data_IF_919283098145
#
_entry.id   IF_919283098145
#
_cell.length_a   1.000
_cell.length_b   1.000
_cell.length_c   1.000
_cell.angle_alpha   90.00
_cell.angle_beta   90.00
_cell.angle_gamma   90.00
#
_symmetry.space_group_name_H-M   'P 1'
#
loop_
_entity.id
_entity.type
_entity.pdbx_description
1 polymer ?
#
# COMPACT_ATOMS: atom_id res chain seq x y z
N UNK A 1 16.36 14.58 -16.46
CA UNK A 1 15.05 13.88 -16.96
C UNK A 1 15.19 12.49 -17.65
N UNK A 2 14.23 12.13 -16.98
CA UNK A 2 14.16 10.31 -17.49
C UNK A 2 12.92 9.94 -18.64
N UNK A 3 13.43 9.93 -19.78
CA UNK A 3 12.49 9.66 -20.79
C UNK A 3 11.30 8.14 -20.57
N UNK A 4 10.10 8.02 -20.90
CA UNK A 4 9.39 6.72 -20.83
C UNK A 4 10.39 5.60 -22.02
N UNK A 5 9.44 4.64 -21.64
CA UNK A 5 10.39 3.44 -22.87
C UNK A 5 9.29 3.72 -23.83
N UNK A 6 10.01 2.88 -25.24
CA UNK A 6 9.37 2.39 -26.23
C UNK A 6 8.23 2.04 -26.30
N UNK A 7 6.96 1.91 -26.95
CA UNK A 7 6.28 1.17 -27.34
C UNK A 7 6.64 -0.37 -27.00
N UNK A 8 6.05 -1.59 -26.92
CA UNK A 8 6.17 -2.77 -27.49
C UNK A 8 6.37 -3.24 -28.92
N UNK A 9 5.05 -2.31 -29.52
CA UNK A 9 5.43 -3.03 -31.00
C UNK A 9 6.72 -2.00 -31.57
N UNK A 10 7.09 -0.90 -31.27
CA UNK A 10 8.25 -0.13 -31.83
C UNK A 10 9.57 -1.05 -31.34
N UNK A 11 9.21 -1.58 -30.07
CA UNK A 11 10.27 -2.77 -29.55
C UNK A 11 10.58 -4.05 -30.59
N UNK A 12 10.07 -4.51 -30.51
CA UNK A 12 9.38 -5.81 -31.69
C UNK A 12 9.86 -5.46 -32.72
N UNK A 13 9.09 -3.94 -33.57
CA UNK A 13 9.86 -4.20 -34.80
C UNK A 13 11.21 -3.56 -35.21
N UNK A 14 11.98 -3.45 -34.28
CA UNK A 14 12.93 -2.53 -33.98
C UNK A 14 13.23 -1.63 -34.48
N UNK A 15 11.86 -0.30 -34.73
CA UNK A 15 12.10 0.53 -35.04
C UNK A 15 12.05 1.69 -33.75
N UNK A 16 13.39 2.45 -34.16
CA UNK A 16 13.54 4.06 -33.26
C UNK A 16 12.46 4.72 -32.83
N UNK A 17 11.35 4.56 -31.57
CA UNK A 17 10.52 5.69 -31.25
C UNK A 17 10.83 6.75 -30.45
N UNK A 18 10.86 8.13 -30.84
CA UNK A 18 10.92 9.21 -29.67
C UNK A 18 9.90 8.96 -28.76
N UNK A 19 10.68 9.08 -27.30
CA UNK A 19 9.64 8.82 -26.63
C UNK A 19 9.48 10.22 -25.74
N UNK A 20 8.15 10.55 -24.96
CA UNK A 20 8.12 11.69 -24.21
C UNK A 20 8.83 11.59 -22.81
N UNK A 21 9.23 12.68 -21.83
CA UNK A 21 9.55 12.55 -20.68
C UNK A 21 8.51 11.95 -19.90
N UNK A 22 9.64 11.54 -18.13
CA UNK A 22 8.22 11.20 -17.50
C UNK A 22 7.44 11.88 -16.76
N UNK A 23 7.98 13.40 -16.73
CA UNK A 23 7.82 14.56 -16.37
C UNK A 23 6.10 15.03 -17.24
N UNK A 24 6.42 15.08 -18.76
CA UNK A 24 5.63 15.54 -19.79
C UNK A 24 4.09 14.34 -19.59
N UNK A 25 4.65 13.12 -19.37
CA UNK A 25 3.47 11.91 -18.77
C UNK A 25 2.85 12.43 -17.89
N UNK A 26 3.18 13.10 -16.84
CA UNK A 26 1.90 13.51 -15.74
C UNK A 26 1.18 14.78 -16.15
N UNK A 27 1.54 15.63 -17.65
CA UNK A 27 0.59 16.27 -18.24
C UNK A 27 -1.07 15.53 -18.75
N UNK A 28 -1.89 16.71 -18.81
CA UNK A 28 -2.82 15.90 -19.57
C UNK A 28 -2.78 15.05 -21.05
N UNK A 29 -1.76 16.24 -21.53
CA UNK A 29 -1.18 15.89 -23.12
C UNK A 29 -0.49 15.07 -22.86
N UNK A 30 0.48 14.70 -21.90
CA UNK A 30 1.35 13.56 -22.21
C UNK A 30 0.60 12.00 -22.05
N UNK A 31 -0.48 12.11 -20.93
CA UNK A 31 -1.38 11.05 -20.81
C UNK A 31 -1.89 10.55 -21.83
N UNK A 32 -2.76 11.58 -23.05
CA UNK A 32 -2.78 10.83 -24.12
C UNK A 32 -2.06 10.16 -24.99
N UNK A 33 -0.27 10.16 -24.89
CA UNK A 33 0.49 9.55 -25.60
C UNK A 33 1.06 8.50 -24.79
N UNK A 34 0.81 7.88 -23.41
CA UNK A 34 1.37 6.85 -22.68
C UNK A 34 1.26 5.36 -24.02
N UNK A 35 2.32 4.79 -23.87
CA UNK A 35 2.12 3.49 -24.13
C UNK A 35 1.78 2.41 -22.80
N UNK A 36 1.63 0.99 -23.35
CA UNK A 36 0.99 0.34 -22.09
C UNK A 36 2.83 -0.27 -21.04
N UNK A 37 3.12 -0.05 -21.67
CA UNK A 37 4.46 -0.06 -20.80
C UNK A 37 5.63 1.15 -19.89
N UNK A 38 4.59 3.02 -21.01
CA UNK A 38 4.61 3.54 -20.74
C UNK A 38 4.06 4.01 -19.21
N UNK A 39 2.78 3.37 -19.62
CA UNK A 39 1.88 3.54 -18.21
C UNK A 39 2.32 2.95 -16.87
N UNK A 40 2.76 1.90 -17.31
CA UNK A 40 3.62 1.13 -15.96
C UNK A 40 4.32 1.87 -15.39
N UNK A 41 5.28 2.30 -15.99
CA UNK A 41 6.92 3.23 -15.56
C UNK A 41 6.05 4.88 -15.05
N UNK A 42 5.06 5.24 -15.26
CA UNK A 42 4.09 6.50 -15.05
C UNK A 42 3.93 5.86 -13.60
N UNK A 43 2.69 5.02 -13.44
CA UNK A 43 2.07 4.00 -12.27
C UNK A 43 3.30 4.33 -11.21
N UNK A 44 4.11 2.95 -11.80
CA UNK A 44 5.38 3.12 -10.49
C UNK A 44 6.00 4.53 -9.93
N UNK A 45 6.25 6.01 -10.55
CA UNK A 45 6.75 7.03 -10.01
C UNK A 45 5.55 7.74 -9.67
N UNK A 46 4.01 7.16 -9.49
CA UNK A 46 3.38 8.28 -8.28
C UNK A 46 3.14 7.27 -7.72
N UNK A 47 3.42 5.59 -7.21
CA UNK A 47 3.48 5.02 -6.07
C UNK A 47 4.88 5.70 -5.37
N UNK A 48 6.07 5.88 -6.22
CA UNK A 48 6.77 6.21 -5.26
C UNK A 48 6.58 7.76 -4.77
N UNK A 49 5.94 8.42 -5.34
CA UNK A 49 5.55 9.60 -4.73
C UNK A 49 4.46 9.88 -3.92
N UNK A 50 3.49 9.13 -3.45
CA UNK A 50 2.53 8.59 -2.92
C UNK A 50 3.45 7.89 -1.46
N UNK A 51 4.23 7.24 -1.63
CA UNK A 51 4.84 6.55 -0.34
C UNK A 51 5.56 7.66 0.04
N UNK A 52 6.09 8.76 -0.75
CA UNK A 52 7.07 10.14 0.13
C UNK A 52 6.05 11.08 1.02
N UNK A 53 5.22 11.14 -0.03
CA UNK A 53 4.24 11.93 0.73
C UNK A 53 3.00 11.23 2.14
N UNK A 54 3.33 9.92 2.39
CA UNK A 54 3.40 9.21 3.03
C UNK A 54 3.42 9.41 4.57
N UNK A 55 5.28 8.78 3.82
CA UNK A 55 6.09 8.43 4.87
C UNK A 55 6.97 9.13 5.41
N UNK A 56 7.12 10.86 4.44
CA UNK A 56 8.28 11.37 4.74
C UNK A 56 7.77 12.89 4.92
N UNK A 57 7.05 12.99 6.22
CA UNK A 57 6.71 14.64 6.70
C UNK A 57 7.86 15.76 6.26
N UNK A 58 7.21 16.54 6.12
CA UNK A 58 8.17 18.03 5.53
C UNK A 58 8.14 18.95 6.70
N UNK A 59 9.26 19.74 7.25
CA UNK A 59 8.73 20.33 8.34
C UNK A 59 7.99 21.87 8.30
N UNK A 60 7.85 21.88 6.51
CA UNK A 60 6.99 23.00 6.22
C UNK A 60 5.74 22.09 5.71
N UNK A 61 5.17 21.10 5.98
CA UNK A 61 4.26 20.53 5.47
C UNK A 61 2.50 21.52 5.92
N UNK A 62 3.07 21.65 7.13
CA UNK A 62 1.66 22.85 7.85
C UNK A 62 0.14 21.43 7.60
N UNK A 63 0.73 20.42 8.01
CA UNK A 63 -0.45 19.53 7.39
C UNK A 63 -2.10 19.70 8.39
N UNK A 64 -1.80 20.57 9.17
CA UNK A 64 -2.80 21.44 10.00
C UNK A 64 -3.91 22.46 9.16
N UNK A 65 -3.15 23.29 8.50
CA UNK A 65 -3.68 23.90 7.53
C UNK A 65 -4.31 23.44 6.00
N UNK A 66 -5.25 23.91 5.73
CA UNK A 66 -5.81 22.91 4.48
C UNK A 66 -4.95 23.90 3.22
N UNK A 67 -4.63 25.08 3.40
CA UNK A 67 -3.66 25.80 2.78
C UNK A 67 -2.02 25.15 2.46
N UNK A 68 -1.90 24.78 3.50
CA UNK A 68 -0.73 24.14 3.52
C UNK A 68 -0.07 23.34 2.52
N UNK A 69 1.40 23.24 2.84
CA UNK A 69 2.36 22.13 1.49
C UNK A 69 1.83 20.65 1.27
N UNK A 70 1.56 19.97 2.32
CA UNK A 70 1.05 18.98 2.24
C UNK A 70 -0.28 18.36 1.46
N UNK A 71 -1.36 19.52 1.68
CA UNK A 71 -2.75 19.79 1.37
C UNK A 71 -2.63 20.44 -0.31
N UNK A 72 -1.58 21.05 -0.56
CA UNK A 72 -1.29 21.34 -2.04
C UNK A 72 -0.75 20.19 -2.75
N UNK A 73 0.44 19.17 -2.06
CA UNK A 73 0.54 18.50 -2.81
C UNK A 73 0.13 17.50 -3.06
N UNK A 74 -0.97 17.09 -2.58
CA UNK A 74 -1.85 15.97 -2.25
C UNK A 74 -2.50 16.42 -3.49
N UNK A 75 -3.41 17.48 -3.63
CA UNK A 75 -4.04 18.33 -4.71
C UNK A 75 -3.90 17.87 -6.26
N UNK A 76 -2.45 17.87 -6.32
CA UNK A 76 -1.46 18.23 -7.07
C UNK A 76 -1.69 16.91 -7.67
N UNK A 77 -1.06 15.70 -6.89
CA UNK A 77 -1.15 14.27 -7.22
C UNK A 77 -2.47 13.92 -7.41
N UNK A 78 -3.83 13.87 -6.42
CA UNK A 78 -4.97 13.60 -7.22
C UNK A 78 -5.46 14.29 -8.66
N UNK A 79 -4.92 14.84 -9.03
CA UNK A 79 -5.04 16.31 -10.19
C UNK A 79 -4.25 15.29 -11.49
N UNK A 80 -3.31 14.68 -10.93
CA UNK A 80 -2.73 13.89 -12.23
C UNK A 80 -2.95 12.53 -12.27
N UNK A 81 -3.74 11.76 -11.49
CA UNK A 81 -4.41 10.77 -11.23
C UNK A 81 -5.46 10.77 -12.08
N UNK A 82 -6.63 11.60 -11.53
CA UNK A 82 -7.59 11.73 -12.14
C UNK A 82 -6.85 12.27 -13.87
N UNK A 83 -6.61 13.08 -14.20
CA UNK A 83 -6.24 13.45 -15.60
C UNK A 83 -5.50 12.26 -16.31
N UNK A 84 -4.74 11.27 -15.19
CA UNK A 84 -3.88 10.15 -16.06
C UNK A 84 -5.25 9.41 -16.18
N UNK A 85 -6.24 8.75 -15.55
CA UNK A 85 -7.61 8.25 -15.56
C UNK A 85 -8.49 8.79 -16.98
N UNK A 86 -8.69 10.07 -16.97
CA UNK A 86 -9.40 10.49 -17.92
C UNK A 86 -9.02 10.76 -19.49
N UNK A 87 -7.81 10.72 -19.36
CA UNK A 87 -6.82 11.24 -21.07
C UNK A 87 -6.26 9.63 -21.32
N UNK A 88 -6.16 8.84 -20.52
CA UNK A 88 -5.70 7.42 -21.76
C UNK A 88 -6.20 7.04 -22.88
N UNK A 89 -4.97 7.08 -23.61
CA UNK A 89 -5.80 6.65 -24.86
C UNK A 89 -6.79 5.55 -25.01
N UNK A 90 -7.68 5.56 -25.80
CA UNK A 90 -9.23 4.34 -25.80
C UNK A 90 -7.90 2.87 -25.79
N UNK A 91 -7.03 2.44 -26.37
CA UNK A 91 -6.54 0.82 -26.15
C UNK A 91 -6.56 0.99 -24.91
N UNK A 92 -5.64 2.23 -23.84
CA UNK A 92 -5.33 1.93 -22.70
C UNK A 92 -6.35 1.79 -21.67
N UNK A 93 -7.80 1.77 -21.95
CA UNK A 93 -8.97 2.12 -21.35
C UNK A 93 -9.67 0.59 -21.46
N UNK A 94 -10.14 -0.16 -20.24
CA UNK A 94 -10.71 -0.82 -20.16
C UNK A 94 -12.34 -0.85 -20.87
N UNK A 95 -13.24 -1.76 -21.23
CA UNK A 95 -12.73 -2.73 -21.75
C UNK A 95 -12.14 -3.37 -22.77
N UNK A 96 -11.57 -2.27 -23.68
CA UNK A 96 -10.52 -2.69 -25.04
C UNK A 96 -9.27 -2.85 -24.88
N UNK A 97 -8.95 -2.37 -23.88
CA UNK A 97 -7.29 -3.00 -23.57
C UNK A 97 -7.00 -4.11 -22.95
N UNK A 98 -8.13 -4.99 -22.35
CA UNK A 98 -8.09 -5.80 -21.07
C UNK A 98 -7.20 -7.33 -21.80
N UNK A 99 -7.04 -7.41 -22.79
CA UNK A 99 -6.07 -8.95 -23.49
C UNK A 99 -4.71 -8.36 -23.39
N UNK A 100 -4.44 -7.15 -22.74
CA UNK A 100 -2.73 -6.51 -22.20
C UNK A 100 -2.81 -6.50 -20.45
N UNK A 101 -2.27 -7.38 -20.07
CA UNK A 101 -2.02 -7.44 -18.55
C UNK A 101 -1.44 -6.30 -17.92
N UNK A 102 -0.62 -5.37 -19.18
CA UNK A 102 -0.12 -4.12 -18.31
C UNK A 102 -0.96 -3.25 -18.22
N UNK A 103 -1.72 -3.14 -19.32
CA UNK A 103 -3.23 -2.14 -19.12
C UNK A 103 -4.25 -2.26 -17.80
N UNK A 104 -4.74 -3.59 -17.89
CA UNK A 104 -5.42 -4.19 -16.76
C UNK A 104 -4.81 -3.66 -15.33
N UNK A 105 -3.53 -3.22 -15.17
CA UNK A 105 -2.68 -3.51 -14.10
C UNK A 105 -2.54 -1.84 -14.01
N UNK A 106 -2.29 -1.38 -14.86
CA UNK A 106 -2.84 0.32 -14.84
C UNK A 106 -3.91 0.92 -14.65
N UNK A 107 -4.82 0.25 -14.87
CA UNK A 107 -5.88 1.05 -14.52
C UNK A 107 -6.15 0.15 -13.03
N UNK A 108 -6.08 -0.96 -12.53
CA UNK A 108 -5.44 -1.10 -11.57
C UNK A 108 -4.98 -0.05 -9.85
N UNK A 109 -4.27 -0.12 -10.45
CA UNK A 109 -3.19 0.81 -10.35
C UNK A 109 -3.42 2.28 -9.74
N UNK A 110 -4.05 2.85 -10.96
CA UNK A 110 -4.91 4.48 -10.92
C UNK A 110 -5.81 4.31 -9.61
N UNK A 111 -6.76 3.75 -9.53
CA UNK A 111 -7.27 3.04 -8.15
C UNK A 111 -6.71 2.70 -7.18
N UNK A 112 -5.63 2.03 -6.71
CA UNK A 112 -4.91 1.77 -6.13
C UNK A 112 -4.05 2.95 -5.37
N UNK A 113 -3.49 3.99 -6.49
CA UNK A 113 -2.99 4.83 -6.01
C UNK A 113 -4.12 5.67 -5.68
N UNK A 114 -4.83 6.67 -5.83
CA UNK A 114 -6.07 7.17 -5.16
C UNK A 114 -6.19 6.60 -4.33
N UNK A 115 -6.46 5.64 -3.67
CA UNK A 115 -6.40 4.80 -2.09
C UNK A 115 -5.69 5.31 -1.44
N UNK A 116 -4.55 4.95 -1.63
CA UNK A 116 -3.08 5.35 -0.86
C UNK A 116 -3.25 6.88 -0.84
N UNK A 117 -3.68 7.51 -1.71
CA UNK A 117 -3.09 9.00 -1.25
C UNK A 117 -4.40 9.64 -0.54
N UNK A 118 -5.71 9.11 -0.66
CA UNK A 118 -6.71 9.53 0.47
C UNK A 118 -6.42 8.70 1.34
N UNK A 119 -5.49 7.54 1.82
CA UNK A 119 -5.61 7.08 3.03
C UNK A 119 -4.63 8.02 3.66
N UNK A 120 -3.16 9.18 2.77
CA UNK A 120 -2.97 9.78 3.86
C UNK A 120 -3.81 11.22 4.31
N UNK A 121 -4.89 11.34 3.02
CA UNK A 121 -5.46 12.51 3.90
C UNK A 121 -6.81 12.29 5.15
N UNK A 122 -7.27 11.22 5.00
CA UNK A 122 -7.80 11.18 6.25
C UNK A 122 -7.41 11.24 7.16
N UNK A 123 -6.20 10.22 7.49
CA UNK A 123 -5.32 10.22 8.63
C UNK A 123 -4.74 11.31 9.13
N UNK A 124 -4.26 12.35 8.54
CA UNK A 124 -3.97 13.71 8.77
C UNK A 124 -5.10 14.72 9.31
N UNK A 125 -6.70 14.56 8.23
CA UNK A 125 -7.81 15.47 8.81
C UNK A 125 -8.11 14.80 10.02
N UNK A 126 -8.18 13.38 10.44
CA UNK A 126 -8.76 13.30 11.33
C UNK A 126 -7.34 13.36 12.32
N UNK A 127 -6.64 13.35 12.59
CA UNK A 127 -5.87 14.14 13.60
C UNK A 127 -5.23 15.07 14.04
N UNK A 128 -5.50 16.22 12.68
CA UNK A 128 -5.53 17.45 13.17
C UNK A 128 -7.11 18.22 13.41
N UNK A 129 -8.04 17.37 13.36
CA UNK A 129 -9.50 17.77 13.73
C UNK A 129 -9.81 18.92 12.97
N UNK A 130 -9.74 18.67 11.40
CA UNK A 130 -9.89 19.45 9.91
C UNK A 130 -11.56 19.48 10.09
N UNK A 131 -11.86 19.95 9.19
CA UNK A 131 -13.31 19.76 8.80
C UNK A 131 -13.96 18.65 8.66
N UNK A 132 -15.14 17.85 9.14
CA UNK A 132 -15.21 16.23 8.79
C UNK A 132 -15.83 16.04 6.92
N UNK A 133 -16.03 17.48 7.04
CA UNK A 133 -16.01 17.32 5.16
C UNK A 133 -14.85 16.48 4.18
N UNK A 134 -13.44 16.69 4.87
CA UNK A 134 -12.23 16.56 4.03
C UNK A 134 -12.41 14.82 4.83
N UNK A 135 -12.13 14.37 5.44
CA UNK A 135 -12.26 12.61 5.96
C UNK A 135 -13.66 12.60 5.23
N UNK A 136 -14.51 12.95 4.92
CA UNK A 136 -15.86 12.27 4.58
C UNK A 136 -15.48 12.20 2.56
N UNK A 137 -15.01 13.20 2.27
CA UNK A 137 -14.79 13.32 0.86
C UNK A 137 -14.11 11.96 0.79
N UNK A 138 -12.70 12.50 1.33
CA UNK A 138 -11.48 11.34 1.05
C UNK A 138 -11.83 9.86 0.94
N UNK A 139 -12.96 9.35 1.68
CA UNK A 139 -13.70 8.51 1.82
C UNK A 139 -14.11 7.57 1.02
N UNK A 140 -15.21 8.74 0.45
CA UNK A 140 -16.29 8.67 -0.83
C UNK A 140 -15.04 8.00 -1.80
N UNK A 141 -13.76 8.87 -1.86
CA UNK A 141 -13.02 8.58 -3.01
C UNK A 141 -12.62 6.94 -3.19
N UNK A 142 -11.81 7.12 -1.71
CA UNK A 142 -11.33 5.50 -1.69
C UNK A 142 -12.59 4.37 -1.90
N UNK A 143 -13.48 4.34 -1.33
CA UNK A 143 -15.10 3.19 -1.55
C UNK A 143 -15.00 3.86 -3.14
N UNK A 144 -15.78 4.45 -3.84
CA UNK A 144 -15.46 4.45 -4.60
C UNK A 144 -14.52 3.73 -6.12
N UNK A 145 -13.12 3.54 -5.74
CA UNK A 145 -11.79 3.29 -6.28
C UNK A 145 -11.81 1.98 -6.29
N UNK A 146 -12.03 1.81 -4.44
CA UNK A 146 -12.47 -0.04 -4.02
C UNK A 146 -13.27 -0.60 -5.00
N UNK A 147 -14.24 -0.20 -5.38
CA UNK A 147 -15.12 -0.59 -6.62
C UNK A 147 -15.04 -0.82 -7.93
N UNK A 148 -14.30 0.17 -8.11
CA UNK A 148 -13.82 -0.16 -9.39
C UNK A 148 -12.72 -1.16 -9.36
N UNK A 149 -11.43 -1.22 -8.93
CA UNK A 149 -10.29 -2.41 -8.60
C UNK A 149 -11.68 -3.74 -8.18
N UNK A 150 -12.82 -3.73 -8.03
CA UNK A 150 -13.34 -5.00 -7.61
C UNK A 150 -14.39 -5.35 -9.02
N UNK A 151 -14.54 -4.25 -9.78
CA UNK A 151 -15.44 -4.37 -10.90
C UNK A 151 -14.48 -4.82 -11.96
N UNK A 152 -13.06 -4.36 -12.25
CA UNK A 152 -11.57 -4.66 -13.19
C UNK A 152 -11.22 -6.27 -12.69
N UNK A 153 -11.52 -6.62 -11.38
CA UNK A 153 -11.16 -7.58 -11.20
C UNK A 153 -12.54 -8.82 -11.50
N UNK A 154 -13.21 -8.89 -11.39
CA UNK A 154 -14.48 -9.41 -11.87
C UNK A 154 -13.72 -9.47 -13.39
N UNK A 155 -14.33 -8.70 -14.13
CA UNK A 155 -14.35 -8.29 -15.89
C UNK A 155 -12.92 -9.59 -16.19
N UNK A 156 -11.53 -9.79 -15.31
CA UNK A 156 -10.53 -10.63 -15.91
C UNK A 156 -10.37 -11.66 -14.84
N UNK A 157 -11.65 -12.04 -13.99
CA UNK A 157 -11.40 -12.91 -13.22
C UNK A 157 -11.90 -14.98 -14.07
N UNK A 158 -11.79 -14.71 -15.02
CA UNK A 158 -12.16 -15.78 -15.92
C UNK A 158 -10.62 -15.83 -17.11
N UNK A 159 -9.54 -15.21 -16.95
CA UNK A 159 -8.31 -15.08 -17.28
C UNK A 159 -7.24 -15.95 -16.82
N UNK A 160 -6.28 -16.13 -16.72
CA UNK A 160 -5.33 -17.17 -16.35
C UNK A 160 -4.22 -15.66 -15.94
N UNK A 161 -4.69 -15.93 -14.77
CA UNK A 161 -4.35 -14.94 -13.50
C UNK A 161 -2.53 -14.81 -13.07
N UNK A 162 -1.62 -16.04 -13.89
CA UNK A 162 -0.32 -16.42 -14.09
C UNK A 162 0.49 -15.50 -15.26
N UNK A 163 -0.63 -14.80 -15.77
CA UNK A 163 -0.13 -13.52 -17.22
C UNK A 163 -0.44 -12.00 -16.55
N UNK A 164 -1.12 -12.17 -15.12
CA UNK A 164 -0.96 -10.89 -14.83
C UNK A 164 0.53 -10.49 -13.73
N UNK A 165 0.70 -8.84 -13.60
CA UNK A 165 1.43 -8.59 -13.16
C UNK A 165 1.14 -8.87 -11.75
N UNK A 166 2.56 -9.51 -11.08
CA UNK A 166 2.61 -10.25 -9.36
C UNK A 166 1.79 -8.81 -8.57
N UNK A 167 2.20 -7.48 -8.88
CA UNK A 167 2.05 -6.46 -7.76
C UNK A 167 -0.08 -6.40 -7.77
N UNK A 168 -0.64 -7.22 -8.56
CA UNK A 168 -1.82 -7.01 -8.65
C UNK A 168 -2.70 -7.50 -7.26
N UNK A 169 -1.78 -8.31 -6.38
CA UNK A 169 -2.12 -8.80 -5.15
C UNK A 169 -2.31 -7.50 -4.70
N UNK A 170 -1.44 -6.92 -4.61
CA UNK A 170 -1.52 -5.43 -3.74
C UNK A 170 -2.85 -4.45 -4.09
N UNK A 171 -3.04 -4.60 -5.54
CA UNK A 171 -4.42 -3.64 -5.41
C UNK A 171 -5.71 -4.25 -4.81
N UNK A 172 -5.32 -5.58 -5.10
CA UNK A 172 -6.56 -6.74 -4.41
C UNK A 172 -6.30 -5.97 -2.59
N UNK A 173 -5.75 -6.10 -1.74
CA UNK A 173 -5.45 -5.88 -0.60
C UNK A 173 -6.14 -4.82 -0.49
N UNK A 174 -5.53 -3.61 -1.13
CA UNK A 174 -5.83 -2.54 -0.23
C UNK A 174 -7.18 -2.20 -0.83
N UNK A 175 -8.43 -2.63 -1.83
CA UNK A 175 -9.50 -2.25 -1.67
C UNK A 175 -10.10 -3.57 -1.13
N UNK A 176 -9.99 -4.58 -0.75
CA UNK A 176 -10.23 -5.56 0.51
C UNK A 176 -10.43 -4.62 1.65
N UNK A 177 -9.37 -3.73 2.08
CA UNK A 177 -9.32 -3.45 3.12
C UNK A 177 -10.53 -1.94 3.48
N UNK A 178 -10.48 -1.25 2.49
CA UNK A 178 -11.30 -0.01 2.26
C UNK A 178 -12.87 -0.68 2.54
N UNK A 179 -12.99 -2.04 1.83
CA UNK A 179 -13.88 -2.61 1.99
C UNK A 179 -14.60 -2.79 3.66
N UNK A 180 -13.16 -3.65 4.29
CA UNK A 180 -13.46 -3.55 5.83
C UNK A 180 -13.47 -2.44 6.70
N UNK A 181 -13.16 -1.37 6.10
CA UNK A 181 -13.13 0.02 7.18
C UNK A 181 -14.36 0.58 6.84
N UNK A 182 -15.15 0.45 5.57
CA UNK A 182 -16.09 0.84 5.09
C UNK A 182 -17.69 -0.01 6.01
N UNK A 183 -17.58 -1.42 5.85
CA UNK A 183 -18.64 -2.18 6.92
C UNK A 183 -18.48 -2.53 8.15
N UNK A 184 -16.99 -1.11 9.34
CA UNK A 184 -17.45 -1.41 10.15
C UNK A 184 -18.63 0.08 11.07
N UNK A 185 -18.77 0.83 9.54
CA UNK A 185 -19.65 2.40 9.78
C UNK A 185 -21.02 1.11 9.18
N UNK A 186 -20.81 0.72 8.14
CA UNK A 186 -22.25 -0.01 7.36
C UNK A 186 -22.57 -1.38 7.46
N UNK A 187 -22.05 -1.99 8.32
CA UNK A 187 -22.48 -3.41 8.80
C UNK A 187 -23.49 -4.04 8.03
N UNK A 188 -24.60 -3.29 7.39
CA UNK A 188 -25.65 -4.04 6.41
C UNK A 188 -25.75 -3.60 5.30
N UNK A 189 -24.65 -3.25 4.81
CA UNK A 189 -24.19 -3.29 2.98
C UNK A 189 -23.71 -4.52 2.55
N UNK A 190 -24.90 -5.25 2.16
CA UNK A 190 -24.86 -6.57 1.66
C UNK A 190 -23.86 -6.42 -0.08
N UNK A 191 -23.81 -5.47 -0.50
CA UNK A 191 -23.28 -5.35 -1.69
C UNK A 191 -21.34 -5.25 -1.54
N UNK A 192 -21.47 -4.54 -0.48
CA UNK A 192 -19.90 -4.26 0.09
C UNK A 192 -19.24 -5.28 0.53
N UNK A 193 -20.15 -6.24 1.05
CA UNK A 193 -19.52 -7.18 1.54
C UNK A 193 -19.55 -8.59 0.82
N UNK A 194 -20.36 -8.43 -0.18
CA UNK A 194 -20.42 -9.76 -1.59
C UNK A 194 -18.88 -8.80 -2.32
N UNK A 195 -19.11 -8.21 -2.34
CA UNK A 195 -17.66 -7.32 -3.25
C UNK A 195 -16.41 -8.07 -2.47
N UNK A 196 -16.18 -7.61 -1.00
CA UNK A 196 -15.04 -7.99 -0.26
C UNK A 196 -14.92 -9.98 -0.34
N UNK A 197 -15.74 -10.60 -0.05
CA UNK A 197 -15.97 -11.91 -0.59
C UNK A 197 -15.46 -12.28 -1.57
N UNK A 198 -15.83 -11.68 -2.90
CA UNK A 198 -15.51 -11.85 -4.20
C UNK A 198 -13.52 -11.30 -4.08
N UNK A 199 -13.31 -10.58 -3.55
CA UNK A 199 -11.98 -10.30 -3.25
C UNK A 199 -11.10 -11.11 -2.58
N UNK A 200 -11.60 -12.13 -1.81
CA UNK A 200 -10.74 -12.88 -0.67
C UNK A 200 -10.64 -13.96 -1.76
N UNK A 201 -12.02 -14.43 -2.27
CA UNK A 201 -11.57 -15.17 -3.09
C UNK A 201 -11.09 -15.52 -4.41
N UNK A 202 -10.12 -14.53 -4.66
CA UNK A 202 -9.55 -13.73 -6.04
C UNK A 202 -8.42 -14.12 -5.33
N UNK A 203 -8.10 -13.20 -4.14
CA UNK A 203 -6.72 -13.37 -3.62
C UNK A 203 -5.89 -14.98 -3.17
N UNK A 204 -7.45 -15.37 -2.86
CA UNK A 204 -6.89 -17.44 -2.41
C UNK A 204 -6.43 -17.90 -3.64
N UNK A 205 -7.19 -17.35 -4.81
CA UNK A 205 -6.77 -18.20 -6.10
C UNK A 205 -5.10 -17.43 -6.48
N UNK A 206 -5.23 -16.68 -6.38
CA UNK A 206 -3.40 -15.87 -6.57
C UNK A 206 -3.01 -16.09 -5.74
N UNK A 207 -2.78 -16.26 -4.35
CA UNK A 207 -1.59 -17.23 -3.34
C UNK A 207 -0.95 -18.49 -3.84
N UNK A 208 -1.54 -19.43 -4.66
CA UNK A 208 -0.81 -20.48 -5.19
C UNK A 208 0.22 -20.27 -5.99
N UNK A 209 0.66 -18.98 -6.91
CA UNK A 209 1.31 -18.69 -7.61
C UNK A 209 1.88 -17.37 -7.46
N UNK A 210 1.81 -16.62 -6.10
CA UNK A 210 2.21 -15.59 -5.51
C UNK A 210 2.00 -15.60 -4.02
N UNK A 211 3.38 -15.60 -3.90
CA UNK A 211 3.55 -15.64 -2.29
C UNK A 211 3.63 -14.11 -1.62
N UNK A 212 3.90 -13.91 -2.04
CA UNK A 212 2.91 -11.89 -1.27
C UNK A 212 1.54 -11.66 -0.82
N UNK A 213 0.69 -12.66 -1.78
CA UNK A 213 -0.61 -12.76 -1.70
C UNK A 213 -1.15 -13.41 -0.18
N UNK A 214 0.00 -14.55 0.31
CA UNK A 214 -0.55 -14.68 1.26
C UNK A 214 -0.09 -13.63 2.51
N UNK A 215 1.01 -13.18 2.27
CA UNK A 215 1.14 -12.37 3.15
C UNK A 215 0.27 -10.95 3.54
N UNK A 216 -0.67 -10.77 2.55
CA UNK A 216 -1.99 -9.89 2.18
C UNK A 216 -2.95 -10.21 2.86
N UNK A 217 -2.94 -11.54 2.67
CA UNK A 217 -4.29 -12.45 3.26
C UNK A 217 -3.91 -12.53 4.80
N UNK A 218 -2.74 -12.63 4.97
CA UNK A 218 -2.49 -12.98 6.89
C UNK A 218 -3.06 -11.63 7.06
N UNK A 219 -3.07 -10.46 6.79
CA UNK A 219 -2.89 -9.16 7.67
C UNK A 219 -4.76 -8.88 7.15
N UNK A 220 -4.88 -9.51 6.09
CA UNK A 220 -6.46 -9.29 6.50
C UNK A 220 -7.21 -9.54 7.40
N UNK A 221 -6.46 -10.96 7.23
CA UNK A 221 -7.27 -11.79 8.39
C UNK A 221 -7.80 -11.17 9.88
N UNK A 222 -6.35 -10.49 10.12
CA UNK A 222 -6.57 -9.54 11.40
C UNK A 222 -7.78 -8.83 10.79
N UNK A 223 -7.70 -7.71 10.14
CA UNK A 223 -8.73 -6.59 9.92
C UNK A 223 -10.16 -7.61 10.19
N UNK A 224 -10.35 -8.52 9.75
CA UNK A 224 -11.56 -8.86 9.61
C UNK A 224 -11.52 -9.29 10.54
N UNK A 225 -11.25 -9.99 11.75
CA UNK A 225 -11.28 -10.61 12.99
C UNK A 225 -11.34 -9.27 14.02
N UNK A 226 -10.63 -7.85 13.73
CA UNK A 226 -11.12 -6.85 14.30
C UNK A 226 -12.73 -6.39 13.76
N UNK A 227 -13.09 -6.57 13.20
CA UNK A 227 -14.38 -6.33 12.58
C UNK A 227 -15.74 -7.02 12.74
N UNK A 228 -14.89 -8.35 13.25
CA UNK A 228 -16.07 -9.86 13.55
C UNK A 228 -16.24 -10.00 14.94
N UNK A 229 -15.50 -9.29 15.67
CA UNK A 229 -15.10 -8.64 17.30
C UNK A 229 -16.53 -7.54 17.31
N UNK A 230 -16.21 -6.54 16.53
CA UNK A 230 -16.81 -5.43 16.77
C UNK A 230 -18.48 -5.56 15.95
N UNK A 231 -18.34 -6.37 15.26
CA UNK A 231 -19.80 -6.33 14.53
C UNK A 231 -19.85 -8.47 14.26
N UNK A 232 -20.57 -8.92 15.91
CA UNK A 232 -20.60 -10.45 15.26
C UNK A 232 -21.19 -11.05 14.17
N UNK A 233 -22.98 -10.14 13.54
CA UNK A 233 -22.93 -9.78 12.44
C UNK A 233 -22.31 -10.97 11.57
N UNK A 234 -21.19 -9.90 11.19
CA UNK A 234 -20.21 -9.94 9.64
C UNK A 234 -19.36 -11.62 10.09
N UNK A 235 -19.58 -12.21 11.05
CA UNK A 235 -18.08 -13.27 11.75
C UNK A 235 -18.94 -14.63 10.52
N UNK A 236 -19.80 -14.93 10.64
CA UNK A 236 -20.73 -15.75 9.64
C UNK A 236 -20.41 -15.34 8.38
N UNK A 237 -20.26 -13.75 7.55
CA UNK A 237 -19.71 -13.46 6.24
C UNK A 237 -18.49 -14.18 6.22
N UNK A 238 -17.64 -13.84 6.87
CA UNK A 238 -16.33 -14.34 7.06
C UNK A 238 -15.59 -15.02 7.61
N UNK A 239 -15.79 -16.33 7.37
CA UNK A 239 -15.22 -17.57 8.04
C UNK A 239 -13.63 -17.18 8.25
N UNK A 240 -13.07 -17.66 8.85
CA UNK A 240 -11.36 -18.01 8.85
C UNK A 240 -10.98 -18.93 8.09
N UNK A 241 -9.89 -18.72 7.35
CA UNK A 241 -9.05 -19.83 6.54
C UNK A 241 -8.89 -21.30 7.52
N UNK A 242 -8.78 -21.16 8.79
CA UNK A 242 -8.62 -22.59 9.43
C UNK A 242 -10.47 -22.89 9.77
N UNK A 243 -11.26 -21.84 10.01
CA UNK A 243 -12.46 -22.78 9.93
C UNK A 243 -13.24 -22.72 8.74
N UNK A 244 -12.56 -23.43 8.04
CA UNK A 244 -13.14 -24.07 6.74
C UNK A 244 -12.79 -25.59 6.81
N UNK A 245 -13.87 -25.89 6.70
CA UNK A 245 -13.72 -27.87 7.06
C UNK A 245 -12.81 -28.11 5.46
N UNK A 246 -11.74 -28.96 6.44
CA UNK A 246 -10.80 -28.78 5.17
C UNK A 246 -11.24 -30.48 4.30
N UNK A 247 -10.70 -30.93 3.37
CA UNK A 247 -11.00 -31.97 2.36
C UNK A 247 -11.46 -33.10 3.42
N UNK A 248 -12.20 -33.83 3.92
CA UNK A 248 -12.26 -35.05 5.06
C UNK A 248 -11.95 -35.68 3.75
N UNK A 249 -10.06 -35.98 3.72
CA UNK A 249 -9.65 -36.89 3.26
C UNK A 249 -10.02 -38.13 4.77
N UNK A 250 -11.10 -39.27 4.46
CA UNK A 250 -10.74 -40.36 4.76
C UNK A 250 -10.02 -40.97 4.08
N UNK A 251 -9.56 -41.85 4.90
CA UNK A 251 -8.04 -42.47 4.39
C UNK A 251 -8.03 -43.61 3.80
N UNK A 252 -7.90 -43.31 2.45
CA UNK A 252 -7.72 -44.56 1.78
C UNK A 252 -7.29 -45.98 2.33
N UNK A 253 -7.76 -46.82 2.83
CA UNK A 253 -7.23 -48.08 3.13
C UNK A 253 -5.60 -48.30 2.31
N UNK A 254 -4.70 -49.04 3.07
CA UNK A 254 -3.52 -49.26 2.18
C UNK A 254 -3.32 -50.26 1.41
N UNK A 255 -3.84 -50.04 0.34
CA UNK A 255 -3.91 -51.02 -0.37
C UNK A 255 -4.19 -50.54 -2.13
N UNK A 256 -4.31 -49.23 -2.30
CA UNK A 256 -4.31 -48.05 -3.38
C UNK A 256 -3.45 -47.63 -3.75
N UNK A 257 -2.07 -47.82 -2.80
CA UNK A 257 -1.16 -46.95 -2.91
C UNK A 257 -0.08 -47.70 -3.97
N UNK A 258 -0.69 -48.88 -4.82
CA UNK A 258 0.65 -49.86 -5.58
C UNK A 258 -0.17 -49.44 -6.57
N UNK A 259 0.28 -48.56 -7.33
CA UNK A 259 0.28 -48.93 -9.13
C UNK A 259 0.82 -47.12 -9.73
N UNK A 260 1.70 -46.64 -9.49
CA UNK A 260 2.96 -45.85 -10.63
C UNK A 260 4.03 -46.38 -10.12
N UNK A 261 4.73 -46.69 -11.31
CA UNK A 261 5.90 -47.12 -11.28
C UNK A 261 6.35 -45.66 -11.68
N UNK A 262 7.42 -45.16 -11.56
CA UNK A 262 7.97 -43.93 -11.64
C UNK A 262 9.94 -44.31 -11.32
N UNK A 263 10.64 -44.43 -12.43
CA UNK A 263 11.84 -45.14 -12.53
C UNK A 263 12.82 -44.72 -11.63
N UNK A 264 12.78 -43.12 -11.18
CA UNK A 264 13.61 -42.74 -10.92
C UNK A 264 13.29 -41.77 -9.26
N UNK A 265 12.82 -43.07 -8.44
CA UNK A 265 13.41 -42.82 -6.93
C UNK A 265 13.43 -41.03 -6.38
N UNK A 266 12.65 -40.34 -6.30
CA UNK A 266 12.73 -39.72 -5.33
C UNK A 266 10.99 -38.92 -4.76
N UNK A 267 10.81 -39.12 -3.72
CA UNK A 267 9.33 -39.37 -3.16
C UNK A 267 9.50 -38.07 -2.21
N UNK A 268 8.16 -36.84 -2.11
CA UNK A 268 8.15 -36.50 -0.95
C UNK A 268 8.81 -34.53 -0.69
N UNK A 269 8.47 -33.95 -0.02
CA UNK A 269 8.45 -32.45 0.05
C UNK A 269 9.88 -31.97 0.59
N UNK A 270 11.05 -33.04 0.13
CA UNK A 270 12.39 -31.83 0.20
C UNK A 270 13.08 -31.68 -1.22
N UNK A 271 12.06 -31.84 -2.21
CA UNK A 271 13.33 -31.76 -3.97
C UNK A 271 12.72 -29.94 -4.17
N UNK A 272 12.59 -28.90 -3.28
CA UNK A 272 13.03 -27.16 -3.10
C UNK A 272 13.87 -27.27 -2.20
N UNK A 273 15.08 -27.69 -1.71
CA UNK A 273 16.21 -27.10 -0.76
C UNK A 273 17.14 -26.54 -2.08
N UNK A 274 17.00 -25.76 -3.03
CA UNK A 274 18.00 -24.85 -3.60
C UNK A 274 18.83 -24.29 -3.22
N UNK A 275 20.38 -24.63 -3.52
CA UNK A 275 21.36 -23.96 -2.93
C UNK A 275 21.31 -22.17 -3.62
N UNK A 276 21.29 -21.39 -2.16
CA UNK A 276 21.49 -20.38 -2.52
C UNK A 276 22.74 -19.98 -2.07
N UNK A 277 24.31 -20.46 -2.42
CA UNK A 277 25.48 -20.19 -2.54
C UNK A 277 26.04 -18.54 -2.35
N UNK A 278 25.44 -17.78 -1.23
CA UNK A 278 25.84 -16.97 -1.07
C UNK A 278 25.87 -16.55 0.45
N UNK A 279 26.62 -16.03 0.95
CA UNK A 279 26.83 -15.94 2.68
C UNK A 279 26.73 -16.80 3.72
N UNK A 280 27.57 -17.41 3.90
CA UNK A 280 28.32 -18.15 4.72
C UNK A 280 28.90 -17.42 5.95
N UNK A 281 28.77 -16.85 7.26
CA UNK A 281 29.76 -16.27 8.18
C UNK A 281 28.78 -16.13 9.22
N UNK A 282 29.28 -17.02 10.31
CA UNK A 282 29.82 -18.06 11.16
C UNK A 282 29.17 -18.01 12.53
N UNK A 283 29.00 -19.41 13.20
CA UNK A 283 29.02 -19.73 14.39
C UNK A 283 28.61 -18.75 15.51
N UNK A 284 27.60 -18.67 16.01
CA UNK A 284 26.86 -18.43 17.34
C UNK A 284 26.37 -19.33 18.26
N UNK A 285 26.41 -19.78 19.01
CA UNK A 285 25.69 -20.95 19.99
C UNK A 285 24.63 -20.22 20.52
N UNK A 286 23.27 -20.89 20.86
CA UNK A 286 22.12 -20.54 21.39
C UNK A 286 22.24 -21.34 22.48
N UNK A 287 22.52 -20.86 23.72
CA UNK A 287 22.71 -20.91 24.77
C UNK A 287 21.51 -20.25 25.88
N UNK A 288 20.38 -20.96 26.49
CA UNK A 288 19.39 -20.14 27.22
C UNK A 288 19.27 -19.53 28.11
N UNK A 289 20.90 -19.35 28.66
CA UNK A 289 21.12 -18.85 30.58
C UNK A 289 21.39 -17.44 30.38
N UNK A 290 20.96 -16.62 29.77
CA UNK A 290 21.11 -15.49 29.47
C UNK A 290 19.72 -14.13 29.54
N UNK A 291 18.74 -14.58 30.33
CA UNK A 291 17.56 -14.00 30.24
C UNK A 291 17.77 -13.12 31.82
N UNK A 292 17.66 -12.16 32.23
CA UNK A 292 16.64 -11.74 33.29
C UNK A 292 15.40 -10.96 32.63
N UNK A 293 14.01 -11.30 33.42
CA UNK A 293 13.12 -10.98 33.52
C UNK A 293 13.13 -9.56 33.89
N UNK A 294 11.77 -8.84 33.82
CA UNK A 294 11.15 -7.30 34.30
C UNK A 294 9.94 -7.14 34.09
N UNK A 295 8.99 -7.64 34.61
CA UNK A 295 7.76 -7.46 34.97
C UNK A 295 6.87 -6.01 35.09
N UNK A 296 5.48 -6.26 34.91
CA UNK A 296 4.75 -5.11 34.45
C UNK A 296 4.20 -4.10 35.00
N UNK A 297 3.77 -3.01 35.07
CA UNK A 297 2.06 -2.64 35.98
C UNK A 297 0.70 -2.38 35.43
N UNK A 298 -0.12 -2.70 35.88
CA UNK A 298 -1.56 -2.88 35.58
C UNK A 298 -2.44 -0.82 36.15
N UNK A 299 -2.79 -0.94 35.22
CA UNK A 299 -4.61 0.15 35.13
C UNK A 299 -4.63 0.92 35.98
N UNK A 300 -5.16 1.92 35.45
CA UNK A 300 -6.22 2.83 36.19
C UNK A 300 -7.41 2.91 35.34
N UNK A 301 -9.09 2.76 35.68
CA UNK A 301 -10.22 2.85 34.49
C UNK A 301 -10.85 4.36 35.38
N UNK A 302 -11.67 4.76 34.37
CA UNK A 302 -12.91 5.95 35.07
C UNK A 302 -13.62 6.34 33.96
N UNK A 303 -15.18 5.91 34.44
CA UNK A 303 -16.53 5.57 33.09
C UNK A 303 -16.95 7.19 33.39
N UNK A 304 -17.98 7.33 32.33
CA UNK A 304 -19.27 8.25 32.07
C UNK A 304 -19.85 8.19 31.27
N UNK A 305 -21.12 8.28 31.30
CA UNK A 305 -22.32 8.30 30.30
C UNK A 305 -23.00 9.27 30.17
N UNK A 306 -23.48 9.76 29.40
CA UNK A 306 -25.26 10.47 28.79
C UNK A 306 -25.32 10.81 27.66
N UNK A 307 -26.14 10.49 27.09
CA UNK A 307 -27.92 11.28 26.19
C UNK A 307 -27.89 12.42 25.15
N UNK A 308 -27.81 12.17 24.08
CA UNK A 308 -28.71 12.64 23.35
C UNK A 308 -28.64 13.37 22.24
N UNK A 309 -28.48 13.60 20.97
CA UNK A 309 -29.52 14.31 19.86
C UNK A 309 -29.42 13.93 18.54
N UNK A 310 -30.16 13.49 17.90
CA UNK A 310 -29.81 12.90 16.57
C UNK A 310 -29.48 14.01 14.98
N UNK A 311 -28.29 14.06 14.66
CA UNK A 311 -28.02 14.81 13.62
C UNK A 311 -27.24 13.54 12.88
N UNK A 312 -27.33 14.07 11.38
CA UNK A 312 -26.42 13.04 10.28
C UNK A 312 -25.12 13.17 10.48
N UNK A 313 -24.59 12.30 11.27
CA UNK A 313 -23.25 12.49 11.85
C UNK A 313 -22.02 10.92 10.93
N UNK A 314 -21.26 11.58 10.13
CA UNK A 314 -20.56 10.13 9.87
C UNK A 314 -19.38 10.62 10.99
N UNK A 315 -19.35 8.66 11.56
CA UNK A 315 -19.06 8.66 12.95
C UNK A 315 -17.29 9.72 13.22
N UNK A 316 -16.91 10.22 14.36
CA UNK A 316 -16.09 10.68 14.92
C UNK A 316 -15.11 9.51 15.58
N UNK A 317 -14.90 8.44 14.78
CA UNK A 317 -13.99 7.35 15.27
C UNK A 317 -12.47 7.58 14.36
N UNK A 318 -11.48 6.99 15.33
CA UNK A 318 -10.11 7.22 14.74
C UNK A 318 -9.61 6.09 14.05
N UNK A 319 -9.09 6.64 12.48
CA UNK A 319 -8.95 5.48 11.43
C UNK A 319 -7.48 5.45 11.93
N UNK A 320 -7.20 3.85 11.90
CA UNK A 320 -6.01 3.64 12.39
C UNK A 320 -5.29 3.47 11.16
N UNK A 321 -3.74 4.09 11.11
CA UNK A 321 -2.36 4.33 10.46
C UNK A 321 -1.64 2.89 10.77
N UNK A 322 -1.53 2.62 9.65
CA UNK A 322 -0.50 1.32 9.60
C UNK A 322 0.99 2.05 10.43
N UNK A 323 1.28 2.20 11.16
CA UNK A 323 2.59 1.50 12.01
C UNK A 323 2.95 0.53 11.60
N UNK A 324 3.60 -0.11 11.07
CA UNK A 324 4.96 -1.16 11.27
C UNK A 324 5.28 -1.65 9.69
N UNK A 325 6.36 -0.53 9.50
CA UNK A 325 7.43 -1.27 8.81
C UNK A 325 8.83 0.03 9.25
N UNK A 326 9.33 -0.76 10.34
CA UNK A 326 10.79 0.06 10.50
C UNK A 326 12.08 -1.04 10.36
N UNK A 327 12.56 -0.54 8.71
CA UNK A 327 13.73 -0.89 8.60
C UNK A 327 14.82 -0.16 9.34
N UNK A 328 15.66 -0.81 9.87
CA UNK A 328 16.82 -0.35 10.46
C UNK A 328 18.23 0.33 10.02
N UNK A 329 18.88 1.03 11.03
CA UNK A 329 19.97 1.73 10.68
C UNK A 329 19.58 3.30 10.40
N UNK A 330 20.38 4.08 11.31
CA UNK A 330 21.47 3.85 13.07
C UNK A 330 22.60 4.70 11.97
N UNK A 331 23.00 5.62 12.54
CA UNK A 331 24.50 6.30 12.78
C UNK A 331 24.90 7.41 14.06
N UNK A 332 25.66 6.80 14.99
CA UNK A 332 25.90 7.83 15.54
C UNK A 332 27.35 7.94 15.65
N UNK A 333 28.32 8.99 16.08
CA UNK A 333 29.01 8.93 16.57
C UNK A 333 29.78 9.35 17.81
N UNK A 334 30.44 8.55 18.33
CA UNK A 334 30.52 8.56 19.81
C UNK A 334 31.32 9.65 20.47
N UNK A 335 31.26 9.67 21.58
CA UNK A 335 32.52 10.22 22.57
C UNK A 335 32.57 11.34 23.71
N UNK A 336 32.44 10.72 24.63
CA UNK A 336 33.20 11.56 25.73
C UNK A 336 32.00 12.16 27.07
N UNK A 337 32.70 11.31 28.20
CA UNK A 337 31.98 11.64 29.38
C UNK A 337 32.96 12.79 30.55
N UNK A 338 32.17 13.19 31.59
CA UNK A 338 32.44 14.52 31.63
C UNK A 338 33.33 14.67 32.99
N UNK A 339 33.67 16.13 33.40
CA UNK A 339 34.11 16.39 34.55
C UNK A 339 33.64 17.73 34.80
N UNK A 340 33.90 18.53 36.13
CA UNK A 340 33.85 19.91 36.63
C UNK A 340 34.57 21.01 36.72
N UNK A 341 33.29 21.99 36.44
CA UNK A 341 34.09 23.22 37.79
C UNK A 341 34.25 24.21 37.03
N UNK A 342 33.49 25.69 37.43
CA UNK A 342 34.22 27.12 37.59
C UNK A 342 34.03 27.78 36.30
N UNK A 343 33.27 28.98 37.01
CA UNK A 343 33.04 30.41 36.26
C UNK A 343 33.88 31.44 35.52
N UNK A 344 33.27 32.17 34.93
CA UNK A 344 33.11 33.39 34.96
C UNK A 344 33.12 34.61 33.58
N UNK A 345 32.40 35.51 33.12
CA UNK A 345 32.09 37.05 32.18
C UNK A 345 31.81 36.88 30.76
N UNK A 346 31.24 37.36 30.48
CA UNK A 346 30.69 37.99 29.16
C UNK A 346 31.65 38.23 27.73
N UNK A 347 30.58 40.10 27.23
CA UNK A 347 30.46 39.80 25.85
C UNK A 347 31.04 40.44 24.62
N UNK A 348 31.33 39.94 23.32
CA UNK A 348 30.74 40.40 21.82
C UNK A 348 32.11 41.76 21.90
N UNK A 349 32.43 42.07 20.43
CA UNK A 349 31.63 42.35 19.54
C UNK A 349 32.25 42.01 18.16
N UNK A 350 31.64 41.95 17.23
CA UNK A 350 31.44 41.76 15.60
C UNK A 350 32.55 42.79 14.89
N UNK A 351 33.33 42.75 13.70
CA UNK A 351 32.86 44.09 13.01
C UNK A 351 32.05 44.03 11.41
N UNK A 352 31.79 44.98 11.15
CA UNK A 352 30.96 45.57 10.13
C UNK A 352 31.59 46.22 8.88
N UNK A 353 31.18 46.50 7.51
CA UNK A 353 31.59 47.18 6.42
C UNK A 353 33.25 47.03 5.66
N UNK A 354 32.57 46.97 3.98
CA UNK A 354 32.05 47.95 3.82
C UNK A 354 31.97 47.58 1.79
N UNK A 355 31.48 48.84 1.47
CA UNK A 355 30.65 48.56 -0.25
C UNK A 355 31.50 48.47 -1.11
N UNK A 356 31.59 48.38 -2.59
CA UNK A 356 31.46 48.53 -3.79
C UNK A 356 32.39 49.03 -4.66
N UNK A 357 32.55 49.38 -6.08
CA UNK A 357 31.51 49.35 -6.78
C UNK A 357 31.86 48.72 -8.39
N UNK A 358 31.20 48.94 -9.01
CA UNK A 358 30.70 48.45 -10.79
C UNK A 358 31.79 49.38 -11.72
N UNK A 359 32.03 48.47 -12.57
CA UNK A 359 32.49 48.86 -14.31
C UNK A 359 31.99 47.89 -15.26
N UNK A 360 31.77 48.55 -16.37
CA UNK A 360 30.43 47.36 -17.66
C UNK A 360 31.88 47.39 -18.49
N UNK A 361 32.04 46.68 -19.17
CA UNK A 361 32.02 46.70 -20.87
C UNK A 361 33.03 46.68 -21.71
N UNK A 362 33.54 45.99 -22.94
CA UNK A 362 32.82 45.44 -23.52
C UNK A 362 33.04 43.93 -23.76
#
# INVERSE_FOLDING_TARGET
>A
MTNLPASDDSFEMSRPEQTQSLQDAMSPSGATKLSSFGSIVLMASLFGRNLIHLHRPDPDDRDHDLNGEFWKRHRQMDHILLNTSLCLPLQLKLPAGMSNPNIVFTNMSIHTSTICLHQAAIFKADKHKLPGSVSSESKVRCITAANEIASIMRMISHTDLTSINPFVCFCLYVAARVFVQYLKSRPDDSQTADSLRFLLAAMNALKRRNPLTESFLVQLDVDLEALAIRIPKLKAAFPRSTDSPGPKFSAPSAEAVRNCENPDGVGGIMAYRNECHFLRAGEDNADPRNAPNLVEPENETQSGAALGREDQNFGNQPWIPDQQISASRGSNPAQGMPMQGISVIGPVPTPIFEKSPLAQRP
#
